data_IF_450320240921
#
_entry.id   IF_450320240921
#
_cell.length_a   1.000
_cell.length_b   1.000
_cell.length_c   1.000
_cell.angle_alpha   90.00
_cell.angle_beta   90.00
_cell.angle_gamma   90.00
#
_symmetry.space_group_name_H-M   'P 1'
#
loop_
_entity.id
_entity.type
_entity.pdbx_description
1 polymer ?
#
# COMPACT_ATOMS: atom_id res chain seq x y z
N UNK A 1 -1.28 -3.12 -25.73
CA UNK A 1 -1.06 -2.83 -24.68
C UNK A 1 -0.27 -3.21 -23.57
N UNK A 2 0.51 -2.70 -23.24
CA UNK A 2 1.93 -3.38 -22.77
C UNK A 2 1.38 -3.54 -21.06
N UNK A 3 0.72 -4.75 -20.38
CA UNK A 3 1.04 -4.85 -19.22
C UNK A 3 1.79 -5.39 -18.60
N UNK A 4 2.29 -4.03 -17.22
CA UNK A 4 3.30 -4.04 -16.38
C UNK A 4 3.05 -5.84 -15.78
N UNK A 5 4.37 -6.42 -15.50
CA UNK A 5 4.40 -7.33 -14.68
C UNK A 5 4.13 -7.41 -13.30
N UNK A 6 3.82 -8.11 -12.49
CA UNK A 6 3.84 -7.48 -11.14
C UNK A 6 4.92 -7.26 -10.08
N UNK A 7 6.31 -7.84 -10.41
CA UNK A 7 7.45 -7.20 -10.27
C UNK A 7 7.42 -5.60 -10.60
N UNK A 8 7.06 -5.08 -11.90
CA UNK A 8 7.44 -3.84 -12.29
C UNK A 8 6.25 -3.26 -11.45
N UNK A 9 5.26 -4.16 -11.12
CA UNK A 9 3.87 -2.89 -10.49
C UNK A 9 4.81 -2.78 -9.13
N UNK A 10 5.12 -3.81 -8.20
CA UNK A 10 5.90 -3.99 -6.84
C UNK A 10 7.25 -2.80 -6.46
N UNK A 11 7.97 -3.22 -7.93
CA UNK A 11 9.03 -2.09 -7.79
C UNK A 11 8.61 -0.68 -8.14
N UNK A 12 7.45 0.09 -8.77
CA UNK A 12 7.02 0.73 -9.28
C UNK A 12 6.43 1.42 -7.68
N UNK A 13 5.80 0.50 -6.94
CA UNK A 13 4.91 1.11 -5.57
C UNK A 13 6.22 1.55 -4.70
N UNK A 14 6.99 0.55 -4.86
CA UNK A 14 8.23 0.56 -3.52
C UNK A 14 9.51 1.86 -4.06
N UNK A 15 9.06 2.21 -5.53
CA UNK A 15 10.05 3.71 -5.77
C UNK A 15 9.21 4.76 -5.25
N UNK A 16 7.49 4.73 -5.50
CA UNK A 16 7.16 5.67 -5.12
C UNK A 16 6.88 6.05 -3.46
N UNK A 17 6.78 5.07 -2.91
CA UNK A 17 6.79 4.73 -1.52
C UNK A 17 8.01 5.35 -0.82
N UNK A 18 9.71 5.22 -1.65
CA UNK A 18 10.67 5.94 -1.40
C UNK A 18 10.77 7.52 -1.75
N UNK A 19 10.25 7.73 -2.46
CA UNK A 19 10.02 8.88 -3.51
C UNK A 19 9.64 9.85 -2.39
N UNK A 20 8.07 9.48 -2.03
CA UNK A 20 7.35 10.55 -1.36
C UNK A 20 7.18 10.62 0.16
N UNK A 21 8.26 9.31 1.03
CA UNK A 21 8.47 9.77 2.37
C UNK A 21 7.38 9.21 3.35
N UNK A 22 8.37 9.15 4.56
CA UNK A 22 7.27 8.30 5.41
C UNK A 22 6.10 9.23 6.25
N UNK A 23 4.94 8.42 5.93
CA UNK A 23 3.42 9.49 6.41
C UNK A 23 2.76 9.33 5.09
N UNK A 24 3.23 9.47 3.66
CA UNK A 24 2.83 9.78 2.67
C UNK A 24 1.74 8.06 2.36
N UNK A 25 0.65 8.11 1.60
CA UNK A 25 -0.29 6.94 1.06
C UNK A 25 0.65 6.01 0.86
N UNK A 26 1.55 6.74 -0.38
CA UNK A 26 2.51 5.78 -1.13
C UNK A 26 3.40 5.56 -0.31
N UNK A 27 3.77 5.76 1.11
CA UNK A 27 5.06 4.88 2.14
C UNK A 27 4.08 3.66 2.74
N UNK A 28 3.05 4.19 3.18
CA UNK A 28 2.33 3.01 3.85
C UNK A 28 1.33 2.24 2.84
N UNK A 29 1.08 1.83 1.11
CA UNK A 29 1.05 1.14 0.07
C UNK A 29 2.29 0.15 -0.17
N UNK A 30 3.50 0.96 -0.01
CA UNK A 30 4.90 0.12 -0.46
C UNK A 30 4.84 -0.67 0.87
N UNK A 31 4.50 -0.50 2.09
CA UNK A 31 5.23 -1.07 3.04
C UNK A 31 4.20 -2.11 3.55
N UNK A 32 2.88 -1.87 2.93
CA UNK A 32 1.69 -2.96 3.26
C UNK A 32 2.04 -4.14 2.37
N UNK A 33 2.56 -4.01 0.58
CA UNK A 33 2.74 -4.66 -0.17
C UNK A 33 4.17 -5.63 0.39
N UNK A 34 4.97 -5.09 0.69
CA UNK A 34 6.17 -5.34 0.93
C UNK A 34 5.83 -6.04 2.25
N UNK A 35 4.86 -5.72 3.38
CA UNK A 35 4.98 -7.28 4.10
C UNK A 35 4.20 -8.24 3.65
N UNK A 36 2.59 -8.49 3.01
CA UNK A 36 2.48 -8.86 2.05
C UNK A 36 3.45 -9.92 1.38
N UNK A 37 4.27 -9.58 1.33
CA UNK A 37 5.20 -10.39 0.00
C UNK A 37 6.08 -11.04 1.22
N UNK A 38 6.52 -10.91 2.05
CA UNK A 38 6.62 -11.64 3.54
C UNK A 38 6.41 -12.39 3.57
N UNK A 39 4.57 -12.45 3.94
CA UNK A 39 3.68 -13.03 4.18
C UNK A 39 3.59 -14.54 3.68
N UNK A 40 3.10 -13.89 2.27
CA UNK A 40 2.33 -15.15 1.39
C UNK A 40 3.16 -15.36 0.19
N UNK A 41 4.56 -14.71 -0.26
CA UNK A 41 5.63 -14.96 -0.99
C UNK A 41 5.48 -14.30 -2.14
N UNK A 42 6.52 -13.91 -2.81
CA UNK A 42 7.15 -13.43 -4.30
C UNK A 42 5.88 -13.54 -4.91
N UNK A 43 5.78 -14.82 -5.58
CA UNK A 43 4.81 -15.22 -6.89
C UNK A 43 3.75 -14.88 -6.81
N UNK A 44 3.10 -15.11 -5.36
CA UNK A 44 1.39 -14.66 -4.87
C UNK A 44 1.11 -13.33 -4.99
N UNK A 45 1.78 -12.56 -4.52
CA UNK A 45 1.74 -11.18 -4.17
C UNK A 45 2.20 -10.35 -5.93
N UNK A 46 2.86 -11.29 -6.46
CA UNK A 46 3.12 -10.54 -8.02
C UNK A 46 2.24 -10.76 -9.73
N UNK A 47 1.38 -12.06 -8.66
CA UNK A 47 0.46 -12.81 -9.64
C UNK A 47 -1.18 -12.02 -9.23
N UNK A 48 -0.68 -11.45 -8.03
CA UNK A 48 -2.56 -10.99 -7.36
C UNK A 48 -1.97 -9.09 -8.23
N UNK A 49 -0.72 -8.66 -7.97
CA UNK A 49 -0.92 -6.84 -8.64
C UNK A 49 -0.88 -7.18 -10.04
N UNK A 50 -0.67 -8.26 -11.24
CA UNK A 50 -0.59 -8.61 -12.42
C UNK A 50 -2.38 -8.78 -12.58
N UNK A 51 -3.21 -9.48 -11.74
CA UNK A 51 -4.43 -9.74 -11.96
C UNK A 51 -4.91 -8.61 -11.94
N UNK A 52 -4.86 -7.78 -10.55
CA UNK A 52 -5.46 -6.64 -10.69
C UNK A 52 -4.94 -5.26 -11.59
N UNK A 53 -3.88 -5.51 -12.65
CA UNK A 53 -3.66 -4.84 -13.69
C UNK A 53 -4.67 -5.22 -14.47
N UNK A 54 -4.23 -6.23 -14.85
CA UNK A 54 -5.12 -7.13 -15.83
C UNK A 54 -6.95 -6.61 -16.13
N UNK A 55 -7.43 -6.81 -14.73
CA UNK A 55 -8.94 -6.83 -14.76
C UNK A 55 -9.35 -4.93 -14.85
N UNK A 56 -8.34 -4.30 -15.08
CA UNK A 56 -8.58 -3.01 -14.44
C UNK A 56 -9.20 -1.95 -13.00
N UNK A 57 -8.96 -2.90 -12.35
CA UNK A 57 -9.15 -3.11 -10.95
C UNK A 57 -7.91 -2.34 -10.64
N UNK A 58 -6.99 -0.89 -10.73
CA UNK A 58 -6.40 -0.46 -10.02
C UNK A 58 -6.55 -0.83 -8.47
N UNK A 59 -5.93 -1.20 -7.59
CA UNK A 59 -5.71 -1.39 -6.50
C UNK A 59 -5.74 -0.09 -5.74
N UNK A 60 -6.60 0.87 -5.83
CA UNK A 60 -7.12 2.03 -5.09
C UNK A 60 -7.63 1.49 -3.88
N UNK A 61 -6.55 1.16 -3.22
CA UNK A 61 -7.21 1.17 -1.44
C UNK A 61 -7.75 2.72 -0.66
N UNK A 62 -9.23 2.91 -1.32
CA UNK A 62 -9.80 3.47 -0.85
C UNK A 62 -9.85 3.29 0.86
N UNK A 63 -8.89 3.32 1.33
CA UNK A 63 -9.39 3.91 2.69
C UNK A 63 -10.57 4.36 3.03
N UNK A 64 -11.60 3.89 3.31
CA UNK A 64 -13.05 4.67 4.26
C UNK A 64 -11.90 5.33 5.07
N UNK A 65 -12.05 6.71 4.89
CA UNK A 65 -11.03 7.42 6.21
C UNK A 65 -12.53 7.29 6.75
N UNK A 66 -12.63 6.84 7.85
CA UNK A 66 -13.49 7.09 9.06
C UNK A 66 -13.24 8.31 9.15
N UNK A 67 -14.15 8.93 9.07
CA UNK A 67 -13.97 10.45 8.70
C UNK A 67 -13.27 10.63 9.97
N UNK A 68 -12.83 11.92 9.26
CA UNK A 68 -11.78 12.75 9.67
C UNK A 68 -12.61 13.99 10.72
N UNK A 69 -14.17 13.71 11.34
CA UNK A 69 -14.57 14.00 12.28
C UNK A 69 -15.12 14.11 13.74
N UNK A 70 -14.02 13.60 14.11
CA UNK A 70 -13.95 14.23 16.15
C UNK A 70 -12.00 14.36 15.66
N UNK A 71 -11.52 15.21 15.71
CA UNK A 71 -10.11 15.68 16.66
C UNK A 71 -10.37 16.03 17.69
N UNK A 72 -11.11 15.65 18.60
CA UNK A 72 -11.15 15.80 19.73
C UNK A 72 -10.03 14.44 20.69
N UNK A 73 -9.46 15.15 21.60
CA UNK A 73 -8.51 14.31 22.41
C UNK A 73 -7.36 13.40 21.96
N UNK A 74 -6.16 13.97 22.34
CA UNK A 74 -5.02 13.28 22.51
C UNK A 74 -5.00 12.03 23.70
N UNK A 75 -5.31 10.91 23.47
CA UNK A 75 -4.91 9.83 24.55
C UNK A 75 -3.78 9.59 25.10
N UNK A 76 -3.42 10.65 26.13
CA UNK A 76 -1.95 10.72 27.33
C UNK A 76 -2.10 9.18 27.65
N UNK A 77 -1.06 8.83 27.22
CA UNK A 77 -0.48 7.84 28.12
C UNK A 77 0.05 8.33 29.18
N UNK A 78 -0.08 8.28 30.21
CA UNK A 78 0.53 8.43 31.68
C UNK A 78 1.19 6.92 31.96
N UNK A 79 2.73 7.44 32.06
CA UNK A 79 3.33 6.51 32.74
C UNK A 79 3.82 7.30 34.22
N UNK A 80 3.29 6.27 35.46
CA UNK A 80 3.71 7.02 36.62
C UNK A 80 3.24 5.81 37.12
#
# INVERSE_FOLDING_TARGET
MQTMSGKELFDRYQLAALTKGLGSQEFHYGNVLYQALKIEGEEKVFQLLEAAEQSGKRIVLSYSATDQTNLIEPDIAIIG
#
